data_IF_694414003472
#
_entry.id   IF_694414003472
#
_cell.length_a   1.000
_cell.length_b   1.000
_cell.length_c   1.000
_cell.angle_alpha   90.00
_cell.angle_beta   90.00
_cell.angle_gamma   90.00
#
_symmetry.space_group_name_H-M   'P 1'
#
loop_
_entity.id
_entity.type
_entity.pdbx_description
1 polymer ?
#
# COMPACT_ATOMS: atom_id res chain seq x y z
N UNK A 1 0.04 -0.86 -11.04
CA UNK A 1 0.02 -1.04 -10.30
C UNK A 1 0.64 -2.57 -9.71
N UNK A 2 0.06 -3.69 -10.36
CA UNK A 2 0.66 -4.73 -10.01
C UNK A 2 1.99 -4.86 -10.73
N UNK A 3 2.79 -4.09 -11.34
CA UNK A 3 4.09 -4.35 -12.01
C UNK A 3 5.16 -3.72 -10.59
N UNK A 4 4.82 -2.68 -10.10
CA UNK A 4 5.31 -2.06 -8.27
C UNK A 4 5.29 -3.37 -7.42
N UNK A 5 4.46 -4.34 -7.32
CA UNK A 5 4.95 -5.43 -6.32
C UNK A 5 5.61 -6.71 -6.85
N UNK A 6 6.50 -6.27 -8.28
CA UNK A 6 6.72 -7.54 -8.72
C UNK A 6 8.36 -7.20 -8.33
N UNK A 7 8.95 -6.17 -7.22
CA UNK A 7 10.11 -5.82 -7.28
C UNK A 7 11.20 -6.49 -6.11
N UNK A 8 10.46 -7.46 -5.36
CA UNK A 8 10.75 -7.94 -3.88
C UNK A 8 10.59 -9.18 -3.62
N UNK A 9 10.56 -10.30 -4.54
CA UNK A 9 10.36 -11.20 -4.55
C UNK A 9 11.64 -12.27 -5.14
N UNK A 10 12.52 -12.47 -3.96
CA UNK A 10 13.53 -13.54 -4.33
C UNK A 10 13.22 -15.02 -4.00
N UNK A 11 12.34 -15.63 -5.09
CA UNK A 11 11.67 -17.32 -4.92
C UNK A 11 11.98 -17.41 -6.31
N UNK A 12 12.28 -18.66 -6.80
CA UNK A 12 12.68 -19.05 -8.18
C UNK A 12 11.10 -18.85 -9.00
N UNK A 13 11.79 -18.51 -10.25
CA UNK A 13 10.39 -18.48 -11.36
C UNK A 13 10.10 -19.74 -11.46
N UNK A 14 8.63 -19.91 -10.81
CA UNK A 14 7.94 -20.22 -11.57
C UNK A 14 6.84 -19.03 -12.40
N UNK A 15 7.09 -19.13 -13.46
CA UNK A 15 6.21 -18.37 -14.64
C UNK A 15 4.61 -18.84 -14.55
N UNK A 16 4.03 -18.70 -13.23
CA UNK A 16 2.20 -18.33 -13.63
C UNK A 16 2.01 -16.90 -13.63
N UNK A 17 2.16 -16.75 -15.11
CA UNK A 17 1.73 -15.45 -15.47
C UNK A 17 0.02 -15.44 -15.14
N UNK A 18 -0.42 -15.51 -14.73
CA UNK A 18 -2.32 -15.55 -13.83
C UNK A 18 -2.37 -14.95 -15.01
N UNK A 19 -3.34 -15.24 -16.27
CA UNK A 19 -3.70 -14.74 -17.60
C UNK A 19 -5.13 -14.11 -16.72
N UNK A 20 -4.99 -13.30 -16.17
CA UNK A 20 -6.31 -12.12 -16.23
C UNK A 20 -7.48 -12.42 -17.02
N UNK A 21 -8.53 -13.23 -16.42
CA UNK A 21 -9.74 -13.22 -16.84
C UNK A 21 -10.45 -12.79 -17.85
N UNK A 22 -11.42 -12.57 -18.76
CA UNK A 22 -11.87 -11.88 -19.61
C UNK A 22 -12.97 -10.94 -18.60
N UNK A 23 -13.49 -11.14 -17.56
CA UNK A 23 -14.33 -10.75 -16.54
C UNK A 23 -13.41 -9.44 -15.74
N UNK A 24 -12.01 -10.16 -15.67
CA UNK A 24 -10.90 -9.03 -14.71
C UNK A 24 -10.56 -8.12 -15.58
N UNK A 25 -10.38 -8.47 -17.12
CA UNK A 25 -10.11 -7.28 -17.82
C UNK A 25 -10.90 -6.31 -18.18
N UNK A 26 -12.54 -7.08 -18.38
CA UNK A 26 -13.88 -5.99 -18.27
C UNK A 26 -13.89 -5.50 -17.23
N UNK A 27 -13.46 -5.44 -15.66
CA UNK A 27 -13.67 -4.51 -14.37
C UNK A 27 -12.78 -3.54 -14.95
N UNK A 28 -11.71 -3.90 -15.16
CA UNK A 28 -10.44 -2.88 -15.31
C UNK A 28 -10.75 -2.15 -16.64
N UNK A 29 -10.97 -2.17 -17.27
CA UNK A 29 -11.81 -0.98 -18.61
C UNK A 29 -12.87 -0.27 -17.74
N UNK A 30 -14.05 -0.83 -17.27
CA UNK A 30 -15.03 -0.04 -16.31
C UNK A 30 -14.62 0.75 -15.52
N UNK A 31 -13.25 0.75 -14.75
CA UNK A 31 -12.51 1.07 -13.56
C UNK A 31 -11.69 2.30 -14.32
N UNK A 32 -10.87 1.98 -15.74
CA UNK A 32 -10.53 3.06 -16.36
C UNK A 32 -10.99 4.38 -16.42
N UNK A 33 -12.36 4.00 -17.31
CA UNK A 33 -12.95 4.81 -17.93
C UNK A 33 -14.12 5.87 -16.29
N UNK A 34 -14.69 4.75 -15.55
CA UNK A 34 -14.69 5.74 -14.76
C UNK A 34 -13.62 6.36 -14.00
N UNK A 35 -12.80 6.71 -14.13
CA UNK A 35 -11.50 7.62 -13.22
C UNK A 35 -11.38 8.46 -14.66
N UNK A 36 -11.32 8.32 -15.72
CA UNK A 36 -10.83 9.09 -16.61
C UNK A 36 -12.47 9.90 -16.83
N UNK A 37 -13.76 9.48 -16.66
CA UNK A 37 -15.12 10.44 -16.70
C UNK A 37 -15.04 11.31 -15.69
N UNK A 38 -14.34 10.53 -14.27
CA UNK A 38 -14.28 11.58 -13.06
C UNK A 38 -13.13 12.41 -13.24
N UNK A 39 -12.10 12.50 -13.96
CA UNK A 39 -10.72 13.38 -14.29
C UNK A 39 -11.69 14.53 -14.82
N UNK A 40 -12.16 14.07 -15.55
CA UNK A 40 -12.97 15.55 -16.96
C UNK A 40 -13.89 15.92 -15.98
N UNK A 41 -14.89 15.53 -15.40
CA UNK A 41 -15.88 16.44 -14.46
C UNK A 41 -15.46 16.85 -13.60
N UNK A 42 -14.54 16.88 -12.92
CA UNK A 42 -13.97 17.11 -11.41
C UNK A 42 -12.90 18.66 -11.75
N UNK A 43 -11.97 18.23 -12.62
CA UNK A 43 -10.86 18.98 -13.31
C UNK A 43 -12.14 19.95 -14.57
N UNK A 44 -12.66 19.60 -14.67
CA UNK A 44 -13.18 20.72 -16.37
C UNK A 44 -12.32 20.77 -17.51
N UNK A 45 -11.33 19.31 -17.18
CA UNK A 45 -10.51 19.00 -18.16
C UNK A 45 -10.29 17.77 -18.89
N UNK A 46 -10.32 17.09 -19.88
CA UNK A 46 -10.04 15.77 -20.49
C UNK A 46 -8.42 15.61 -20.05
N UNK A 47 -7.10 16.41 -20.45
CA UNK A 47 -6.33 16.09 -20.32
C UNK A 47 -5.64 15.48 -18.71
N UNK A 48 -6.31 16.28 -17.41
CA UNK A 48 -6.12 15.81 -16.71
C UNK A 48 -5.97 14.22 -15.95
N UNK A 49 -6.38 13.33 -16.73
CA UNK A 49 -6.68 12.03 -16.49
C UNK A 49 -5.14 11.38 -17.24
N UNK A 50 -4.65 11.87 -18.90
CA UNK A 50 -3.50 11.58 -19.50
C UNK A 50 -1.96 11.85 -18.63
N UNK A 51 -2.25 13.84 -18.08
CA UNK A 51 -1.36 13.62 -17.49
C UNK A 51 -1.18 13.07 -16.02
N UNK A 52 -1.89 12.74 -15.26
CA UNK A 52 -2.06 11.74 -14.33
C UNK A 52 -1.63 10.38 -14.42
N UNK A 53 -2.10 9.91 -15.67
CA UNK A 53 -1.65 8.49 -16.00
C UNK A 53 0.01 8.49 -17.00
N UNK A 54 0.75 9.92 -16.92
CA UNK A 54 2.05 9.94 -17.52
C UNK A 54 2.73 10.23 -16.29
N UNK A 55 2.41 11.09 -15.32
CA UNK A 55 2.91 10.90 -14.29
C UNK A 55 3.16 9.56 -13.46
N UNK A 56 2.27 8.41 -13.30
CA UNK A 56 2.25 7.22 -12.71
C UNK A 56 3.31 6.54 -13.71
N UNK A 57 2.98 6.53 -14.80
CA UNK A 57 3.63 6.01 -15.64
C UNK A 57 5.84 5.70 -15.87
N UNK A 58 5.58 7.52 -15.01
CA UNK A 58 7.20 8.28 -14.92
C UNK A 58 6.90 7.74 -13.49
N UNK A 59 6.54 7.22 -12.42
CA UNK A 59 7.15 6.79 -11.23
C UNK A 59 8.27 5.45 -10.95
N UNK A 60 7.98 4.71 -11.80
CA UNK A 60 9.51 4.17 -11.98
C UNK A 60 10.72 4.49 -12.22
N UNK A 61 10.65 5.26 -13.58
CA UNK A 61 11.99 5.82 -13.47
C UNK A 61 12.79 7.11 -12.97
N UNK A 62 11.58 7.62 -12.01
CA UNK A 62 12.05 8.51 -10.82
C UNK A 62 12.45 8.12 -9.96
N UNK A 63 11.95 6.70 -9.30
CA UNK A 63 12.27 5.94 -8.79
C UNK A 63 14.22 5.26 -8.40
N UNK A 64 13.99 4.78 -9.82
CA UNK A 64 15.41 4.26 -10.45
C UNK A 64 16.35 6.11 -10.29
N UNK A 65 16.13 6.96 -10.88
CA UNK A 65 17.26 8.39 -10.27
C UNK A 65 17.62 8.62 -8.91
N UNK A 66 16.67 8.03 -8.33
CA UNK A 66 17.06 8.72 -6.62
C UNK A 66 17.96 7.56 -6.06
N UNK A 67 18.03 6.13 -6.31
CA UNK A 67 18.57 5.33 -5.25
C UNK A 67 19.01 4.16 -6.23
N UNK A 68 19.96 2.94 -6.36
CA UNK A 68 19.78 1.91 -6.71
C UNK A 68 19.24 1.14 -6.34
N UNK A 69 18.28 0.53 -7.33
CA UNK A 69 17.21 -0.72 -6.54
C UNK A 69 17.93 -2.09 -6.25
N UNK A 70 19.04 -2.38 -7.14
CA UNK A 70 19.95 -3.32 -6.73
C UNK A 70 20.62 -3.35 -5.54
N UNK A 71 20.98 -2.16 -5.30
CA UNK A 71 22.01 -2.44 -3.94
C UNK A 71 21.20 -2.39 -2.61
N UNK A 72 19.80 -1.34 -2.70
CA UNK A 72 18.52 -1.55 -1.80
C UNK A 72 18.79 -2.96 -1.70
N UNK A 73 17.93 -3.94 -2.59
CA UNK A 73 17.31 -4.90 -2.57
C UNK A 73 18.69 -6.08 -1.79
N UNK A 74 19.67 -6.01 -2.84
CA UNK A 74 20.79 -6.97 -1.84
C UNK A 74 20.89 -6.92 -0.40
N UNK A 75 21.05 -5.48 0.10
CA UNK A 75 21.00 -4.52 1.10
C UNK A 75 19.93 -5.58 2.21
N UNK A 76 18.84 -4.85 1.41
CA UNK A 76 17.52 -5.74 2.46
C UNK A 76 17.53 -7.45 2.78
N UNK A 77 17.57 -8.30 1.33
CA UNK A 77 17.79 -9.60 1.70
C UNK A 77 19.43 -10.26 2.60
N UNK A 78 20.25 -9.15 3.01
CA UNK A 78 21.11 -9.26 3.66
C UNK A 78 21.08 -8.89 5.28
N UNK A 79 20.01 -8.11 5.32
CA UNK A 79 19.87 -7.29 6.92
C UNK A 79 19.72 -8.46 8.09
N UNK A 80 21.29 -8.09 9.11
CA UNK A 80 21.35 -8.70 10.54
C UNK A 80 21.21 -7.52 11.26
N UNK A 81 21.23 -8.40 12.89
CA UNK A 81 21.65 -6.84 13.69
C UNK A 81 23.06 -6.42 13.74
N UNK A 82 23.99 -6.59 12.82
CA UNK A 82 25.46 -6.47 12.54
C UNK A 82 24.90 -5.11 11.32
N UNK A 83 24.28 -5.25 10.80
CA UNK A 83 24.39 -4.37 9.05
C UNK A 83 22.62 -3.85 9.15
N UNK A 84 22.24 -3.78 10.01
CA UNK A 84 20.60 -2.80 10.06
C UNK A 84 20.71 -1.06 10.39
N UNK A 85 21.70 -1.11 11.07
CA UNK A 85 22.31 0.34 11.52
C UNK A 85 22.85 0.86 10.38
N UNK A 86 23.84 0.84 9.85
CA UNK A 86 24.30 0.62 8.12
C UNK A 86 23.46 1.14 7.12
N UNK A 87 22.84 -0.11 7.05
CA UNK A 87 21.75 -0.39 5.98
C UNK A 87 20.65 0.73 5.97
N UNK A 88 20.02 0.85 7.14
CA UNK A 88 18.86 2.13 7.42
C UNK A 88 19.05 3.55 7.47
N UNK A 89 20.60 3.97 8.31
CA UNK A 89 20.74 5.31 7.93
C UNK A 89 21.30 5.34 6.30
N UNK A 90 21.83 4.80 5.97
CA UNK A 90 22.13 4.80 3.99
C UNK A 90 20.87 4.92 3.34
N UNK A 91 19.93 3.94 3.41
CA UNK A 91 18.55 4.40 2.59
C UNK A 91 17.59 4.68 2.97
N UNK A 92 17.46 4.78 4.42
CA UNK A 92 16.14 5.39 4.95
C UNK A 92 16.34 6.85 4.16
N UNK A 93 17.12 7.71 4.19
CA UNK A 93 16.93 9.13 3.71
C UNK A 93 16.77 9.19 2.39
N UNK A 94 17.29 8.27 1.18
CA UNK A 94 16.99 8.30 0.19
C UNK A 94 15.61 7.79 -0.19
N UNK A 95 15.11 6.87 0.22
CA UNK A 95 13.76 6.23 -0.04
C UNK A 95 13.14 6.98 0.10
N UNK A 96 12.76 8.22 1.79
CA UNK A 96 11.81 9.15 2.34
C UNK A 96 11.99 10.14 0.71
N UNK A 97 13.05 10.46 0.38
CA UNK A 97 13.51 11.91 -0.25
C UNK A 97 13.02 11.51 -2.13
N UNK A 98 12.96 9.93 -2.06
CA UNK A 98 12.51 9.06 -3.62
C UNK A 98 10.97 9.20 -3.23
N UNK A 99 10.50 8.61 -2.29
CA UNK A 99 8.81 8.89 -1.73
C UNK A 99 8.23 9.88 -1.95
N UNK A 100 9.08 11.46 -1.92
CA UNK A 100 8.09 12.43 -1.44
C UNK A 100 8.27 13.21 -2.76
N UNK A 101 8.77 12.91 -3.70
CA UNK A 101 9.71 13.77 -5.02
C UNK A 101 8.65 12.49 -6.00
N UNK A 102 8.73 11.41 -6.27
CA UNK A 102 8.26 10.31 -7.10
C UNK A 102 7.07 10.46 -6.94
N UNK A 103 6.02 10.35 -5.97
CA UNK A 103 4.22 10.38 -5.46
C UNK A 103 3.60 11.20 -5.08
N UNK A 104 4.33 12.92 -4.66
CA UNK A 104 3.74 14.13 -4.72
C UNK A 104 3.09 14.78 -5.91
N UNK A 105 3.76 14.61 -7.08
CA UNK A 105 3.41 15.38 -8.61
C UNK A 105 2.24 14.04 -9.07
N UNK A 106 2.22 12.29 -8.66
CA UNK A 106 1.18 12.25 -8.92
C UNK A 106 -0.10 11.90 -8.00
N UNK A 107 0.22 11.87 -6.95
CA UNK A 107 -0.79 12.76 -5.67
C UNK A 107 -1.74 14.17 -6.17
N UNK A 108 -0.61 14.97 -6.48
CA UNK A 108 -1.39 16.22 -6.84
C UNK A 108 -2.26 16.30 -8.21
N UNK A 109 -2.21 15.48 -8.87
CA UNK A 109 -2.92 15.02 -10.31
C UNK A 109 -4.19 13.72 -9.66
N UNK A 110 -3.92 12.84 -9.17
CA UNK A 110 -5.00 12.41 -8.56
C UNK A 110 -6.12 13.05 -7.85
N UNK A 111 -5.72 14.20 -6.90
CA UNK A 111 -6.72 14.89 -6.44
C UNK A 111 -7.70 15.13 -6.94
N UNK A 112 -7.03 16.19 -8.34
CA UNK A 112 -7.66 16.40 -9.38
C UNK A 112 -9.02 15.96 -10.07
N UNK A 113 -8.62 14.56 -9.81
CA UNK A 113 -9.99 13.58 -10.34
C UNK A 113 -10.73 13.23 -9.24
N UNK A 114 -10.93 13.70 -8.14
CA UNK A 114 -12.10 13.69 -6.75
C UNK A 114 -12.67 14.69 -6.74
N UNK A 115 -13.84 14.46 -6.00
CA UNK A 115 -14.93 15.19 -5.74
C UNK A 115 -14.44 15.44 -4.27
N UNK A 116 -14.55 16.40 -3.63
CA UNK A 116 -14.09 16.83 -2.58
C UNK A 116 -14.49 16.10 -1.22
N UNK A 117 -15.62 15.16 -1.19
CA UNK A 117 -16.03 14.14 -0.56
C UNK A 117 -15.14 12.78 -0.38
N UNK A 118 -14.67 12.72 -1.75
CA UNK A 118 -14.41 11.61 -1.99
C UNK A 118 -12.58 11.86 -2.02
N UNK A 119 -12.20 13.05 -2.26
CA UNK A 119 -10.97 13.63 -1.55
C UNK A 119 -10.86 13.55 0.54
N UNK A 120 -12.10 13.97 1.00
CA UNK A 120 -11.60 13.47 2.51
C UNK A 120 -11.70 12.02 2.91
N UNK A 121 -12.69 11.29 2.43
CA UNK A 121 -13.24 9.43 2.56
C UNK A 121 -11.87 8.51 1.85
N UNK A 122 -12.35 8.61 0.27
CA UNK A 122 -11.20 7.68 -0.38
C UNK A 122 -9.66 7.69 -0.66
N UNK A 123 -9.33 9.11 -0.89
CA UNK A 123 -8.30 9.60 -0.57
C UNK A 123 -6.98 9.15 0.26
N UNK A 124 -7.14 9.38 1.73
CA UNK A 124 -6.17 9.07 2.37
C UNK A 124 -5.42 7.87 2.47
N UNK A 125 -6.60 6.91 2.07
CA UNK A 125 -6.17 5.70 2.38
C UNK A 125 -5.62 4.83 0.90
N UNK A 126 -5.58 5.62 -0.09
CA UNK A 126 -5.02 5.66 -1.62
C UNK A 126 -3.04 4.67 -0.85
N UNK A 127 -3.14 3.37 -1.52
CA UNK A 127 -1.93 2.69 -0.54
C UNK A 127 -0.45 3.73 -1.18
N UNK A 128 -0.61 4.67 -2.11
CA UNK A 128 0.58 4.94 -2.75
C UNK A 128 0.92 6.53 -1.59
N UNK A 129 -0.11 7.00 -0.77
CA UNK A 129 -0.06 8.33 0.25
C UNK A 129 0.06 7.99 1.24
N UNK A 130 -0.09 6.48 2.12
CA UNK A 130 0.54 6.33 2.96
C UNK A 130 1.62 5.29 3.13
N UNK A 131 2.48 5.31 1.97
CA UNK A 131 3.83 4.69 1.71
C UNK A 131 4.81 5.93 2.57
N UNK A 132 4.56 7.16 2.70
CA UNK A 132 5.66 7.88 3.66
C UNK A 132 5.48 7.66 5.17
N UNK A 133 4.34 6.63 5.54
CA UNK A 133 4.16 6.48 7.22
C UNK A 133 4.74 5.24 7.08
N UNK A 134 4.54 4.37 6.63
CA UNK A 134 5.21 3.00 6.33
C UNK A 134 6.53 3.04 6.07
N UNK A 135 7.11 3.82 5.35
CA UNK A 135 8.41 3.82 5.11
C UNK A 135 9.10 5.14 6.71
N UNK A 136 8.50 5.68 7.51
CA UNK A 136 9.08 6.29 8.45
C UNK A 136 9.04 5.07 9.65
N UNK A 137 8.06 4.25 9.64
CA UNK A 137 7.58 3.27 10.18
C UNK A 137 8.84 2.15 10.33
N UNK A 138 9.03 1.80 9.06
CA UNK A 138 9.95 0.92 8.97
C UNK A 138 11.40 1.20 9.21
N UNK A 139 11.49 2.71 9.07
CA UNK A 139 12.48 3.44 9.10
C UNK A 139 13.44 3.62 10.90
N UNK A 140 12.24 3.17 11.71
CA UNK A 140 11.92 3.75 13.04
C UNK A 140 13.38 2.71 13.79
N UNK A 141 13.83 3.71 14.30
CA UNK A 141 15.30 2.61 15.30
C UNK A 141 15.86 1.84 14.40
N UNK A 142 16.05 2.07 13.42
CA UNK A 142 17.09 1.52 12.35
C UNK A 142 16.67 -0.13 12.21
N UNK A 143 14.95 0.25 11.42
CA UNK A 143 14.36 -1.38 11.00
C UNK A 143 14.00 -2.28 11.97
N UNK A 144 13.87 -1.50 13.34
CA UNK A 144 13.72 -2.38 14.58
C UNK A 144 12.76 -3.05 15.19
N UNK A 145 11.63 -2.73 14.16
CA UNK A 145 10.26 -3.47 13.76
C UNK A 145 10.52 -4.98 12.99
N UNK A 146 10.86 -4.85 12.14
CA UNK A 146 11.78 -6.35 11.62
C UNK A 146 12.17 -7.31 12.43
N UNK A 147 13.20 -6.48 13.27
CA UNK A 147 13.73 -7.44 14.18
C UNK A 147 13.32 -7.94 15.19
N UNK A 148 11.91 -7.38 15.43
CA UNK A 148 10.99 -7.69 17.08
C UNK A 148 10.77 -9.41 16.63
N UNK A 149 10.96 -10.09 17.53
CA UNK A 149 11.12 -11.58 17.60
C UNK A 149 11.99 -12.74 16.79
N UNK A 150 12.37 -12.24 15.19
CA UNK A 150 12.29 -12.92 14.29
C UNK A 150 14.34 -12.63 14.19
N UNK A 151 15.29 -12.23 14.66
CA UNK A 151 16.57 -12.02 13.96
C UNK A 151 17.19 -12.69 13.33
N UNK A 152 16.70 -14.28 13.00
CA UNK A 152 17.78 -14.78 11.95
C UNK A 152 17.23 -14.60 10.60
N UNK A 153 15.92 -14.29 10.66
CA UNK A 153 15.29 -13.91 9.27
C UNK A 153 14.24 -12.74 9.26
N UNK A 154 14.97 -11.30 9.54
CA UNK A 154 13.93 -10.05 10.37
C UNK A 154 12.90 -9.80 8.88
N UNK A 155 13.58 -10.17 7.98
CA UNK A 155 12.43 -9.24 6.26
C UNK A 155 11.40 -10.37 6.23
N UNK A 156 11.55 -12.05 6.32
CA UNK A 156 10.87 -13.10 6.08
C UNK A 156 9.03 -12.71 6.13
N UNK A 157 8.90 -12.02 7.53
CA UNK A 157 7.38 -11.87 7.63
C UNK A 157 6.64 -10.73 6.87
N UNK A 158 7.68 -9.98 6.63
CA UNK A 158 7.35 -8.38 5.75
C UNK A 158 7.39 -8.88 4.36
N UNK A 159 7.95 -9.58 3.97
CA UNK A 159 8.10 -10.52 2.48
C UNK A 159 6.88 -11.04 2.00
N UNK A 160 6.02 -11.69 3.30
CA UNK A 160 5.04 -12.29 2.49
C UNK A 160 3.66 -11.24 3.16
N UNK A 161 3.94 -9.97 3.76
CA UNK A 161 2.93 -9.24 3.89
C UNK A 161 1.43 -9.20 3.13
N UNK A 162 1.72 -9.03 1.98
CA UNK A 162 1.15 -8.34 1.04
C UNK A 162 -0.10 -9.80 0.26
N UNK A 163 0.93 -10.91 0.74
CA UNK A 163 -0.11 -12.09 0.18
C UNK A 163 -0.53 -12.11 1.77
N UNK A 164 -0.31 -12.24 2.88
CA UNK A 164 -1.54 -11.88 4.18
C UNK A 164 -2.51 -10.96 3.76
N UNK A 165 -2.10 -9.94 3.55
CA UNK A 165 -3.48 -9.09 2.87
C UNK A 165 -4.47 -9.21 2.04
N UNK A 166 -3.55 -9.94 0.58
CA UNK A 166 -4.61 -10.03 -0.14
C UNK A 166 -5.64 -11.66 0.34
N UNK A 167 -5.00 -12.56 1.05
CA UNK A 167 -5.54 -13.58 2.04
C UNK A 167 -6.82 -12.77 2.90
N UNK A 168 -6.14 -11.84 3.53
CA UNK A 168 -7.76 -11.28 4.92
C UNK A 168 -7.99 -10.12 4.15
N UNK A 169 -8.34 -9.96 2.72
CA UNK A 169 -9.42 -8.76 2.20
C UNK A 169 -9.96 -9.39 1.14
N UNK A 170 -9.82 -10.91 1.08
CA UNK A 170 -10.19 -11.61 -0.16
C UNK A 170 -11.79 -11.37 -0.53
N UNK A 171 -12.05 -11.54 0.54
CA UNK A 171 -14.12 -11.34 0.68
C UNK A 171 -14.45 -9.71 0.60
N UNK A 172 -13.81 -9.07 0.84
CA UNK A 172 -13.68 -7.98 1.24
C UNK A 172 -15.13 -6.95 0.44
N UNK A 173 -14.49 -7.05 -1.29
CA UNK A 173 -15.47 -6.35 -2.13
C UNK A 173 -16.85 -7.27 -1.58
N UNK A 174 -17.06 -8.87 -1.81
CA UNK A 174 -18.53 -9.36 -1.76
C UNK A 174 -19.47 -9.02 -0.26
N UNK A 175 -18.33 -8.84 0.50
CA UNK A 175 -18.75 -9.15 2.10
C UNK A 175 -19.14 -7.49 2.32
N UNK A 176 -19.14 -6.59 1.42
CA UNK A 176 -19.39 -5.17 1.97
C UNK A 176 -19.91 -5.00 0.65
N UNK A 177 -20.51 -5.54 -0.21
CA UNK A 177 -21.16 -5.40 -1.91
C UNK A 177 -20.77 -3.90 -2.33
N UNK A 178 -19.12 -3.85 -2.36
CA UNK A 178 -18.48 -2.97 -2.61
C UNK A 178 -19.40 -1.47 -2.24
N UNK A 179 -19.34 -1.11 -1.45
CA UNK A 179 -20.23 -0.03 -0.78
C UNK A 179 -19.17 1.19 -0.59
N UNK A 180 -18.95 2.34 -0.75
CA UNK A 180 -18.59 2.91 -0.99
C UNK A 180 -18.23 3.90 0.69
N UNK A 181 -16.89 4.25 0.92
CA UNK A 181 -16.38 4.34 2.43
C UNK A 181 -17.72 5.22 2.85
N UNK A 182 -17.90 6.48 1.93
CA UNK A 182 -18.97 7.40 2.97
C UNK A 182 -20.39 6.60 3.27
N UNK A 183 -20.38 5.35 2.90
CA UNK A 183 -22.09 4.70 3.13
C UNK A 183 -21.39 3.49 4.37
N UNK A 184 -20.18 3.51 4.56
CA UNK A 184 -19.62 2.24 6.01
C UNK A 184 -20.87 2.51 6.83
N UNK A 185 -21.42 0.97 7.48
CA UNK A 185 -21.95 0.90 8.30
C UNK A 185 -21.64 -0.50 9.20
N UNK A 186 -22.17 -0.97 9.91
CA UNK A 186 -21.89 -2.00 10.96
C UNK A 186 -21.01 -3.38 10.20
N UNK A 187 -22.01 -3.52 9.10
CA UNK A 187 -21.57 -4.67 8.49
C UNK A 187 -20.34 -4.63 8.20
N UNK A 188 -20.02 -3.81 7.46
CA UNK A 188 -18.37 -2.94 6.53
C UNK A 188 -17.44 -2.62 7.89
N UNK A 189 -17.94 -2.29 8.84
CA UNK A 189 -16.85 -2.06 10.04
C UNK A 189 -16.47 -3.60 10.60
N UNK A 190 -17.44 -4.58 10.81
CA UNK A 190 -16.90 -5.96 11.14
C UNK A 190 -16.17 -6.74 10.60
N UNK A 191 -16.46 -6.14 8.54
CA UNK A 191 -15.37 -6.75 7.67
C UNK A 191 -14.34 -6.26 7.69
N UNK A 192 -13.81 -4.68 8.08
CA UNK A 192 -12.55 -4.16 8.69
C UNK A 192 -11.84 -5.28 9.69
N UNK A 193 -13.05 -4.64 10.60
CA UNK A 193 -12.02 -5.43 12.20
C UNK A 193 -11.87 -6.73 11.71
N UNK A 194 -12.50 -7.98 11.41
CA UNK A 194 -12.09 -9.40 11.13
C UNK A 194 -10.98 -9.22 10.14
N UNK A 195 -10.90 -8.45 9.26
CA UNK A 195 -9.81 -8.03 8.37
C UNK A 195 -8.15 -7.70 8.96
N UNK A 196 -8.02 -6.86 10.14
CA UNK A 196 -7.04 -7.16 10.99
C UNK A 196 -6.75 -8.32 11.69
N UNK A 197 -7.59 -8.60 12.51
CA UNK A 197 -7.49 -9.70 13.37
C UNK A 197 -6.88 -10.63 12.20
N UNK A 198 -7.18 -11.08 11.27
CA UNK A 198 -6.51 -11.92 10.38
C UNK A 198 -5.16 -11.85 10.31
N UNK A 199 -4.55 -10.20 9.62
CA UNK A 199 -3.64 -10.06 9.16
C UNK A 199 -2.41 -10.25 10.39
N UNK A 200 -3.24 -9.63 11.66
CA UNK A 200 -2.64 -9.36 12.93
C UNK A 200 -2.11 -11.08 13.06
N UNK A 201 -3.12 -12.11 13.32
CA UNK A 201 -3.07 -13.52 13.26
C UNK A 201 -1.78 -14.70 12.66
N UNK A 202 -1.80 -14.15 11.00
CA UNK A 202 -0.55 -14.06 10.43
C UNK A 202 0.82 -13.51 10.66
N UNK A 203 0.92 -12.33 11.28
CA UNK A 203 1.69 -11.95 11.00
C UNK A 203 2.50 -12.52 12.45
N UNK A 204 1.89 -12.79 13.60
CA UNK A 204 1.96 -13.66 14.61
C UNK A 204 2.51 -14.92 14.62
N UNK A 205 1.53 -15.64 13.93
CA UNK A 205 2.02 -17.00 12.73
C UNK A 205 3.25 -17.02 12.29
N UNK A 206 3.49 -15.91 11.57
CA UNK A 206 5.09 -15.45 10.86
C UNK A 206 5.99 -15.43 12.00
N UNK A 207 5.99 -14.85 13.63
CA UNK A 207 6.89 -14.95 14.47
C UNK A 207 7.05 -13.16 14.47
N UNK A 208 6.05 -12.24 13.72
CA UNK A 208 6.35 -11.17 14.12
C UNK A 208 5.05 -10.09 14.16
N UNK A 209 4.47 -10.21 15.18
CA UNK A 209 3.17 -9.72 15.40
C UNK A 209 3.04 -8.25 15.31
N UNK A 210 4.17 -7.24 15.58
CA UNK A 210 3.94 -6.20 15.62
C UNK A 210 4.09 -5.24 14.30
N UNK A 211 4.34 -5.89 12.94
CA UNK A 211 4.23 -5.90 11.96
C UNK A 211 2.75 -5.46 11.34
N UNK A 212 1.75 -5.40 12.49
CA UNK A 212 0.65 -5.31 12.37
C UNK A 212 0.56 -3.59 12.30
N UNK A 213 1.39 -3.04 12.67
CA UNK A 213 1.78 -1.32 12.81
C UNK A 213 1.60 -0.78 11.62
N UNK A 214 1.82 -1.99 10.34
CA UNK A 214 2.08 -0.88 8.88
C UNK A 214 0.40 -1.30 8.35
N UNK A 215 -0.27 -2.39 9.13
CA UNK A 215 -1.62 -2.40 8.40
C UNK A 215 -2.45 -1.42 9.47
N UNK A 216 -1.88 -1.14 10.43
CA UNK A 216 -2.84 -0.29 11.10
C UNK A 216 -2.66 1.32 10.69
N UNK A 217 -1.70 1.95 9.69
CA UNK A 217 -1.84 2.99 8.74
C UNK A 217 -2.85 3.16 8.11
N UNK A 218 -3.12 2.66 7.08
CA UNK A 218 -4.30 2.56 6.25
C UNK A 218 -5.60 2.28 7.26
N UNK A 219 -5.59 1.15 8.02
CA UNK A 219 -6.59 0.88 8.82
C UNK A 219 -7.25 1.84 9.79
N UNK A 220 -6.52 2.81 10.87
CA UNK A 220 -6.89 3.75 11.41
C UNK A 220 -7.26 4.97 10.42
N UNK A 221 -6.71 5.41 9.54
CA UNK A 221 -7.28 6.27 8.38
C UNK A 221 -9.17 6.02 7.93
N UNK A 222 -8.95 4.73 7.50
CA UNK A 222 -10.50 4.31 7.43
C UNK A 222 -11.71 4.54 8.09
N UNK A 223 -10.47 4.09 9.25
CA UNK A 223 -12.09 3.67 10.85
C UNK A 223 -12.33 5.12 10.89
N UNK A 224 -11.06 6.42 10.82
CA UNK A 224 -11.58 7.56 12.03
C UNK A 224 -12.22 8.81 10.80
N UNK A 225 -12.05 8.06 9.19
CA UNK A 225 -12.65 8.95 8.50
C UNK A 225 -14.32 8.84 8.05
N UNK A 226 -14.77 7.51 8.61
CA UNK A 226 -15.99 6.52 8.25
C UNK A 226 -17.10 6.27 9.53
N UNK A 227 -17.89 5.90 9.30
CA UNK A 227 -18.49 5.69 10.73
C UNK A 227 -18.32 4.13 11.61
N UNK A 228 -16.87 3.56 10.96
CA UNK A 228 -16.50 2.80 11.91
C UNK A 228 -15.83 3.18 13.24
N UNK A 229 -15.14 4.13 13.33
CA UNK A 229 -14.94 4.90 14.68
C UNK A 229 -15.90 4.86 15.58
N UNK A 230 -17.11 4.67 15.36
CA UNK A 230 -18.13 4.65 16.34
C UNK A 230 -18.88 3.10 17.01
N UNK A 231 -18.13 2.11 15.98
CA UNK A 231 -18.26 0.33 16.07
C UNK A 231 -16.90 -0.43 16.38
N UNK A 232 -15.83 0.26 16.68
CA UNK A 232 -14.46 -0.34 16.46
C UNK A 232 -14.15 0.36 17.92
N UNK A 233 -13.62 -0.47 18.46
CA UNK A 233 -12.28 0.50 19.69
C UNK A 233 -11.12 0.52 19.66
N UNK A 234 -10.66 1.80 19.28
CA UNK A 234 -9.11 1.61 19.04
C UNK A 234 -8.45 1.43 20.07
N UNK A 235 -7.90 -0.27 19.54
CA UNK A 235 -6.83 -0.43 21.06
C UNK A 235 -5.82 -0.48 21.09
#
# INVERSE_FOLDING_TARGET
IVSLALGCSSAPAQDSYERDSEQELEAVRRLRKTLEDSCESNSGSNATYGAMMEAVAQTPTCFGSKFELEELVNGWNRLSNATREQYFTTYCPVVKAGVQECLVPVEALGRLCMTSDAQRVEYPDFPMYLLPQVVDLLCEGHGEILFANNSKSPTKCFENYFTYMKQCMRNFVSETNAKPRGEFAEVECRVLERSRWCVLDKLTNCGNGDLIKVFDIPYRSVVEQTACRDFIKQS
#
